data_IF_983286739258
#
_entry.id   IF_983286739258
#
_cell.length_a   1.000
_cell.length_b   1.000
_cell.length_c   1.000
_cell.angle_alpha   90.00
_cell.angle_beta   90.00
_cell.angle_gamma   90.00
#
_symmetry.space_group_name_H-M   'P 1'
#
loop_
_entity.id
_entity.type
_entity.pdbx_description
1 polymer ?
#
# COMPACT_ATOMS: atom_id res chain seq x y z
N UNK A 1 18.04 27.55 -1.36
CA UNK A 1 16.56 26.93 -1.59
C UNK A 1 15.15 27.59 -1.22
N UNK A 2 14.45 27.69 -1.92
CA UNK A 2 13.08 27.99 -1.93
C UNK A 2 12.45 26.81 -1.40
N UNK A 3 11.58 28.01 -0.08
CA UNK A 3 10.81 27.10 1.16
C UNK A 3 9.43 26.66 -0.45
N UNK A 4 9.66 25.72 -0.18
CA UNK A 4 8.03 25.13 -0.93
C UNK A 4 7.10 25.42 0.10
N UNK A 5 6.36 26.30 -0.07
CA UNK A 5 4.54 26.27 0.56
C UNK A 5 4.42 24.81 0.61
N UNK A 6 4.13 24.38 0.87
CA UNK A 6 3.49 22.96 1.88
C UNK A 6 1.99 22.86 1.41
N UNK A 7 1.63 24.24 1.38
CA UNK A 7 0.02 24.67 1.53
C UNK A 7 -1.40 24.00 0.09
N UNK A 8 -0.32 23.69 -0.85
CA UNK A 8 -0.88 23.43 -2.03
C UNK A 8 -0.89 22.06 -2.71
N UNK A 9 -2.14 21.39 -1.40
CA UNK A 9 -2.05 19.76 -1.87
C UNK A 9 -3.74 19.99 -1.80
N UNK A 10 -4.08 20.11 -2.27
CA UNK A 10 -5.62 20.15 -2.56
C UNK A 10 -5.61 20.04 -3.86
N UNK A 11 -6.27 18.43 -3.92
CA UNK A 11 -6.05 17.62 -5.17
C UNK A 11 -7.78 18.41 -5.72
N UNK A 12 -7.63 18.19 -7.17
CA UNK A 12 -8.90 18.38 -7.77
C UNK A 12 -10.33 17.22 -7.12
N UNK A 13 -9.58 16.82 -6.70
CA UNK A 13 -11.15 15.40 -6.42
C UNK A 13 -11.58 16.70 -4.79
N UNK A 14 -10.61 16.81 -4.07
CA UNK A 14 -10.63 17.55 -2.37
C UNK A 14 -11.43 18.86 -2.92
N UNK A 15 -11.19 19.52 -3.89
CA UNK A 15 -11.76 20.78 -4.57
C UNK A 15 -13.20 20.29 -4.78
N UNK A 16 -13.56 19.91 -5.72
CA UNK A 16 -14.61 19.43 -6.12
C UNK A 16 -15.52 19.12 -5.29
N UNK A 17 -15.36 18.03 -4.26
CA UNK A 17 -16.23 17.51 -3.65
C UNK A 17 -15.76 18.30 -1.85
N UNK A 18 -15.00 19.11 -1.85
CA UNK A 18 -15.14 19.42 -0.72
C UNK A 18 -15.00 21.02 -0.04
N UNK A 19 -14.24 21.80 -1.69
CA UNK A 19 -14.02 22.95 -1.62
C UNK A 19 -14.29 24.00 -2.38
N UNK A 20 -14.90 23.96 -3.30
CA UNK A 20 -15.59 24.59 -4.14
C UNK A 20 -17.18 25.01 -4.06
N UNK A 21 -17.42 26.47 -4.28
CA UNK A 21 -18.67 27.06 -4.11
C UNK A 21 -19.75 25.86 -4.47
N UNK A 22 -19.65 24.77 -5.80
CA UNK A 22 -20.28 23.65 -6.16
C UNK A 22 -20.53 22.25 -5.30
N UNK A 23 -19.37 22.43 -4.17
CA UNK A 23 -18.78 21.48 -3.77
C UNK A 23 -20.03 20.07 -2.46
N UNK A 24 -21.08 20.94 -2.52
CA UNK A 24 -22.04 20.73 -1.31
C UNK A 24 -22.92 20.05 -2.56
N UNK A 25 -23.10 20.18 -3.65
CA UNK A 25 -24.07 19.54 -4.30
C UNK A 25 -23.57 18.74 -5.00
N UNK A 26 -21.84 18.30 -5.35
CA UNK A 26 -21.41 17.04 -6.01
C UNK A 26 -21.21 16.21 -4.92
N UNK A 27 -21.06 16.66 -3.46
CA UNK A 27 -21.06 15.93 -2.51
C UNK A 27 -22.33 14.91 -2.13
N UNK A 28 -23.55 15.78 -2.52
CA UNK A 28 -24.94 15.13 -2.05
C UNK A 28 -24.97 14.38 -3.43
N UNK A 29 -24.67 14.77 -4.97
CA UNK A 29 -24.73 13.72 -5.77
C UNK A 29 -24.21 12.47 -5.19
N UNK A 30 -23.11 12.43 -4.75
CA UNK A 30 -21.68 11.23 -4.32
C UNK A 30 -22.61 10.62 -3.23
N UNK A 31 -23.05 10.86 -2.51
CA UNK A 31 -24.02 10.70 -1.29
C UNK A 31 -24.91 9.72 -1.57
N UNK A 32 -25.81 10.35 -2.30
CA UNK A 32 -26.90 10.02 -3.11
C UNK A 32 -26.74 8.38 -3.74
N UNK A 33 -25.76 8.52 -4.62
CA UNK A 33 -25.04 7.31 -5.43
C UNK A 33 -24.46 6.45 -4.58
N UNK A 34 -24.19 6.51 -3.98
CA UNK A 34 -23.39 5.59 -2.41
C UNK A 34 -24.88 5.02 -1.96
N UNK A 35 -25.53 5.47 -1.32
CA UNK A 35 -26.73 5.14 -0.50
C UNK A 35 -28.41 4.76 -0.81
N UNK A 36 -28.31 5.31 -2.38
CA UNK A 36 -29.67 5.29 -2.76
C UNK A 36 -30.54 6.34 -2.39
N UNK A 37 -29.99 7.24 -2.01
CA UNK A 37 -30.72 8.38 -1.81
C UNK A 37 -31.13 9.56 -2.59
N UNK A 38 -32.17 10.17 -2.19
CA UNK A 38 -32.20 11.43 -2.74
C UNK A 38 -31.77 12.74 -2.02
N UNK A 39 -30.73 13.33 -1.12
CA UNK A 39 -30.57 14.26 -0.69
C UNK A 39 -30.44 15.38 -1.14
N UNK A 40 -31.01 16.67 -1.21
CA UNK A 40 -30.93 17.84 -1.89
C UNK A 40 -30.50 19.16 -1.29
N UNK A 41 -30.41 20.55 -1.44
CA UNK A 41 -29.48 21.36 -1.31
C UNK A 41 -29.89 21.77 0.21
N UNK A 42 -31.59 21.52 0.34
CA UNK A 42 -31.86 21.71 2.09
C UNK A 42 -31.31 21.02 3.43
N UNK A 43 -30.37 19.86 2.61
CA UNK A 43 -29.75 18.97 3.56
C UNK A 43 -28.71 19.71 4.10
N UNK A 44 -28.71 19.57 5.61
CA UNK A 44 -27.69 20.00 6.63
C UNK A 44 -25.87 19.18 6.32
N UNK A 45 -24.98 20.16 6.34
CA UNK A 45 -23.93 19.42 5.28
C UNK A 45 -22.79 20.17 6.19
N UNK A 46 -22.31 19.38 7.33
CA UNK A 46 -20.99 19.85 7.71
C UNK A 46 -19.66 19.38 7.45
N UNK A 47 -18.96 20.01 6.95
CA UNK A 47 -17.67 19.72 6.48
C UNK A 47 -16.71 19.94 8.02
N UNK A 48 -16.07 18.59 8.24
CA UNK A 48 -14.99 18.54 9.08
C UNK A 48 -13.88 18.50 8.82
N UNK A 49 -12.89 18.72 9.15
CA UNK A 49 -11.51 19.32 9.37
C UNK A 49 -10.63 18.96 10.07
N UNK A 50 -9.25 17.82 10.28
CA UNK A 50 -8.33 17.96 11.23
C UNK A 50 -7.55 18.87 10.94
N UNK A 51 -7.86 20.05 12.12
CA UNK A 51 -6.66 21.16 11.85
C UNK A 51 -5.46 20.59 12.76
N UNK A 52 -4.27 21.43 12.77
CA UNK A 52 -3.00 20.58 12.81
C UNK A 52 -2.41 19.22 13.65
N UNK A 53 -2.08 18.30 12.54
CA UNK A 53 -1.89 16.80 12.99
C UNK A 53 -0.21 17.17 12.52
N UNK A 54 0.41 17.39 13.15
CA UNK A 54 2.05 17.72 13.03
C UNK A 54 2.77 16.62 12.48
N UNK A 55 2.29 15.40 11.97
CA UNK A 55 2.94 14.48 11.64
C UNK A 55 1.61 13.39 10.39
N UNK A 56 0.39 13.56 10.22
CA UNK A 56 0.00 13.02 9.43
C UNK A 56 -0.85 13.92 8.52
N UNK A 57 0.03 13.49 7.19
CA UNK A 57 -0.64 13.85 5.81
C UNK A 57 -1.92 13.43 5.00
N UNK A 58 -3.16 13.96 6.24
CA UNK A 58 -4.43 14.00 5.65
C UNK A 58 -5.28 14.85 4.57
N UNK A 59 -4.22 15.76 4.21
CA UNK A 59 -4.53 16.38 3.34
C UNK A 59 -5.35 17.00 2.36
N UNK A 60 -5.65 15.12 1.83
CA UNK A 60 -6.32 14.50 0.64
C UNK A 60 -7.69 13.97 0.94
N UNK A 61 -8.07 14.01 2.10
CA UNK A 61 -9.23 13.63 2.48
C UNK A 61 -10.26 14.46 2.60
N UNK A 62 -12.11 14.32 2.22
CA UNK A 62 -12.95 15.02 2.62
C UNK A 62 -14.01 13.83 3.47
N UNK A 63 -13.61 15.06 4.43
CA UNK A 63 -15.34 14.58 5.50
C UNK A 63 -15.93 15.62 5.84
N UNK A 64 -16.88 14.83 5.71
CA UNK A 64 -18.77 15.47 5.88
C UNK A 64 -19.37 15.07 7.15
N UNK A 65 -19.88 15.59 7.82
CA UNK A 65 -20.87 15.23 8.55
C UNK A 65 -22.31 15.28 7.84
N UNK A 66 -23.01 14.56 7.69
CA UNK A 66 -24.87 14.84 7.23
C UNK A 66 -25.27 13.45 7.95
N UNK A 67 -26.41 14.21 8.02
CA UNK A 67 -27.57 13.24 9.33
C UNK A 67 -26.42 12.57 10.41
N UNK A 68 -26.96 12.01 11.03
CA UNK A 68 -26.21 10.82 11.89
C UNK A 68 -24.59 10.31 11.50
N UNK A 69 -24.18 10.44 10.33
CA UNK A 69 -23.26 10.06 9.59
C UNK A 69 -21.85 10.86 9.33
N UNK A 70 -20.52 10.53 9.37
CA UNK A 70 -19.41 10.92 9.27
C UNK A 70 -18.61 10.35 8.06
N UNK A 71 -18.94 10.71 6.75
CA UNK A 71 -18.40 10.76 5.77
C UNK A 71 -16.95 10.65 5.22
N UNK A 72 -16.10 9.86 5.48
CA UNK A 72 -14.18 10.25 4.92
C UNK A 72 -14.49 9.36 3.63
N UNK A 73 -14.77 10.02 2.42
CA UNK A 73 -13.69 9.99 1.05
C UNK A 73 -12.23 10.32 1.00
N UNK A 74 -11.83 9.26 0.83
CA UNK A 74 -10.25 9.20 0.54
C UNK A 74 -10.48 9.29 -0.73
N UNK A 75 -9.52 10.43 -0.82
CA UNK A 75 -9.08 10.39 -2.37
C UNK A 75 -8.16 9.24 -3.02
N UNK A 76 -8.85 9.02 -4.24
CA UNK A 76 -7.87 8.68 -5.36
C UNK A 76 -6.57 8.05 -5.16
N UNK A 77 -6.04 6.94 -5.30
CA UNK A 77 -4.86 6.47 -4.67
C UNK A 77 -4.76 5.68 -6.10
N UNK A 78 -3.06 6.11 -6.75
CA UNK A 78 -2.46 5.75 -7.84
C UNK A 78 -2.25 4.00 -7.67
N UNK A 79 -2.45 3.64 -6.48
CA UNK A 79 -2.09 2.49 -5.70
C UNK A 79 -3.10 2.29 -4.70
N UNK A 80 -3.36 1.24 -4.22
CA UNK A 80 -4.53 1.01 -3.09
C UNK A 80 -3.52 0.42 -2.26
N UNK A 81 -3.53 1.70 -1.15
CA UNK A 81 -2.73 1.26 0.21
C UNK A 81 -3.52 -0.06 0.77
N UNK A 82 -3.23 -0.65 1.53
CA UNK A 82 -3.41 -1.72 2.29
C UNK A 82 -3.60 -1.37 3.88
N UNK A 83 -3.50 0.00 4.26
CA UNK A 83 -3.22 0.00 5.39
C UNK A 83 -4.30 1.56 5.86
N UNK A 84 -4.82 1.80 4.72
CA UNK A 84 -6.19 2.51 4.60
C UNK A 84 -7.16 2.40 6.11
N UNK A 85 -7.47 1.06 6.55
CA UNK A 85 -8.50 0.76 7.59
C UNK A 85 -7.26 1.64 8.65
N UNK A 86 -6.62 1.48 8.99
CA UNK A 86 -5.51 1.77 9.86
C UNK A 86 -5.55 3.62 10.44
N UNK A 87 -5.25 4.12 8.92
CA UNK A 87 -5.55 5.33 8.43
C UNK A 87 -6.74 5.92 8.80
N UNK A 88 -7.64 5.57 8.43
CA UNK A 88 -9.22 5.43 8.50
C UNK A 88 -9.63 5.58 10.16
N UNK A 89 -8.91 4.63 11.29
CA UNK A 89 -8.91 4.63 12.22
C UNK A 89 -8.61 6.08 12.99
N UNK A 90 -7.37 6.09 12.54
CA UNK A 90 -6.77 7.46 13.24
C UNK A 90 -7.46 8.68 13.14
N UNK A 91 -7.67 8.71 11.75
CA UNK A 91 -9.01 10.16 11.44
C UNK A 91 -9.93 10.15 11.88
N UNK A 92 -10.78 8.99 11.94
CA UNK A 92 -12.03 9.43 13.07
C UNK A 92 -12.32 9.11 14.51
N UNK A 93 -11.04 8.87 14.84
CA UNK A 93 -10.78 8.59 16.30
C UNK A 93 -10.68 10.31 16.65
N UNK A 94 -9.91 11.22 15.71
CA UNK A 94 -10.16 12.58 15.78
C UNK A 94 -10.45 13.43 15.65
N UNK A 95 -11.57 12.99 14.49
CA UNK A 95 -13.03 13.81 14.22
C UNK A 95 -14.14 13.31 15.53
N UNK A 96 -14.09 12.46 16.44
CA UNK A 96 -14.45 12.24 17.18
C UNK A 96 -14.10 13.22 18.47
N UNK A 97 -12.98 13.46 18.89
CA UNK A 97 -12.51 14.24 19.72
C UNK A 97 -13.10 15.72 19.46
N UNK A 98 -12.69 16.00 18.42
CA UNK A 98 -13.16 17.35 17.65
C UNK A 98 -14.99 17.66 17.80
N UNK A 99 -15.65 17.06 17.62
CA UNK A 99 -17.18 16.75 17.65
C UNK A 99 -17.63 16.53 19.11
N UNK A 100 -17.31 15.43 19.53
CA UNK A 100 -17.61 15.71 21.03
C UNK A 100 -17.42 16.47 22.47
N UNK A 101 -18.30 16.76 23.23
CA UNK A 101 -17.97 17.25 24.24
C UNK A 101 -16.81 16.69 25.31
N UNK A 102 -15.74 17.50 25.55
CA UNK A 102 -14.78 16.89 26.48
C UNK A 102 -15.23 16.02 27.38
N UNK A 103 -16.13 15.81 28.54
CA UNK A 103 -16.85 15.42 29.35
C UNK A 103 -17.13 14.50 29.36
N UNK A 104 -17.95 14.11 27.78
CA UNK A 104 -18.68 13.05 27.10
C UNK A 104 -18.70 11.80 27.45
N UNK A 105 -17.06 11.30 27.51
CA UNK A 105 -16.58 10.46 28.22
C UNK A 105 -16.94 9.70 29.46
N UNK A 106 -17.04 10.65 30.18
CA UNK A 106 -17.44 10.58 31.32
C UNK A 106 -18.80 10.27 31.98
N UNK A 107 -19.47 10.09 31.24
CA UNK A 107 -21.14 10.30 31.01
C UNK A 107 -21.48 8.94 31.55
N UNK A 108 -22.49 8.82 32.33
CA UNK A 108 -22.51 7.46 32.72
C UNK A 108 -24.00 6.96 32.21
N UNK A 109 -24.63 8.02 31.15
CA UNK A 109 -25.20 7.90 30.00
C UNK A 109 -24.81 7.65 29.09
N UNK A 110 -25.02 6.21 27.64
CA UNK A 110 -24.24 6.53 27.10
C UNK A 110 -24.38 7.49 25.63
N UNK A 111 -23.35 8.00 25.48
CA UNK A 111 -23.59 9.22 24.31
C UNK A 111 -23.11 8.19 22.90
N UNK A 112 -24.41 8.79 22.15
CA UNK A 112 -24.50 8.53 20.75
C UNK A 112 -23.07 9.45 20.48
N UNK A 113 -22.87 8.72 19.10
CA UNK A 113 -21.75 9.34 17.97
C UNK A 113 -22.02 8.90 16.72
N UNK A 114 -21.68 9.99 15.60
CA UNK A 114 -22.10 9.89 14.05
C UNK A 114 -21.65 8.62 13.81
N UNK A 115 -22.15 7.70 12.77
CA UNK A 115 -22.00 6.38 12.44
C UNK A 115 -20.88 6.93 11.24
N UNK A 116 -19.54 6.46 11.32
CA UNK A 116 -18.40 6.34 10.07
C UNK A 116 -18.86 5.58 9.23
N UNK A 117 -18.06 5.94 7.96
CA UNK A 117 -18.50 5.89 6.66
C UNK A 117 -17.11 5.68 5.50
N UNK A 118 -16.56 5.03 4.98
CA UNK A 118 -15.25 5.06 4.80
C UNK A 118 -15.26 4.29 3.34
N UNK A 119 -14.72 5.21 2.41
CA UNK A 119 -14.94 5.11 0.97
C UNK A 119 -13.25 5.47 0.34
N UNK A 120 -12.73 4.62 -0.63
CA UNK A 120 -11.36 4.66 -1.39
C UNK A 120 -11.92 4.60 -2.72
N UNK A 121 -11.80 6.37 -3.65
CA UNK A 121 -11.50 5.98 -4.83
C UNK A 121 -10.53 5.99 -5.41
N UNK A 122 -10.42 4.44 -6.08
CA UNK A 122 -9.43 3.79 -6.82
C UNK A 122 -9.76 4.08 -8.69
N UNK A 123 -8.51 4.89 -8.61
CA UNK A 123 -8.61 5.38 -10.02
C UNK A 123 -6.77 5.24 -10.32
N UNK A 124 -5.88 4.54 -10.69
CA UNK A 124 -4.84 4.45 -10.41
C UNK A 124 -4.70 3.07 -11.85
N UNK A 125 -3.56 2.87 -12.66
CA UNK A 125 -3.54 2.13 -14.35
C UNK A 125 -3.35 0.56 -13.38
N UNK A 126 -3.49 0.53 -12.76
CA UNK A 126 -3.05 -1.43 -12.35
C UNK A 126 -4.14 -1.72 -12.37
N UNK A 127 -4.21 -2.99 -12.50
CA UNK A 127 -5.75 -3.17 -12.72
C UNK A 127 -6.42 -3.58 -11.33
N UNK A 128 -7.33 -3.73 -11.15
CA UNK A 128 -8.24 -3.50 -10.02
C UNK A 128 -9.53 -3.96 -9.91
N UNK A 129 -10.17 -4.86 -8.65
CA UNK A 129 -11.33 -5.12 -8.95
C UNK A 129 -12.44 -3.51 -8.65
N UNK A 130 -13.53 -3.39 -9.71
CA UNK A 130 -14.68 -2.89 -9.73
C UNK A 130 -14.59 -2.20 -8.01
N UNK A 131 -15.41 -3.26 -6.62
CA UNK A 131 -15.53 -2.84 -5.68
C UNK A 131 -14.85 -3.84 -4.85
N UNK A 132 -14.38 -3.55 -3.98
CA UNK A 132 -13.73 -4.14 -2.89
C UNK A 132 -13.30 -3.57 -1.37
N UNK A 133 -13.37 -4.19 -0.28
CA UNK A 133 -13.41 -3.88 1.14
C UNK A 133 -11.83 -4.14 1.77
N UNK A 134 -11.45 -3.40 2.63
CA UNK A 134 -10.24 -3.74 3.23
C UNK A 134 -10.72 -3.58 4.59
N UNK A 135 -10.01 -4.45 5.37
CA UNK A 135 -10.35 -5.00 7.14
C UNK A 135 -8.94 -4.95 7.84
N UNK A 136 -9.80 -3.69 9.40
CA UNK A 136 -8.33 -3.59 9.79
C UNK A 136 -7.82 -4.77 10.63
N UNK A 137 -8.79 -5.65 10.97
CA UNK A 137 -8.83 -6.64 11.28
C UNK A 137 -7.33 -7.77 10.53
N UNK A 138 -7.29 -7.48 9.32
CA UNK A 138 -6.35 -8.04 8.23
C UNK A 138 -4.52 -7.69 8.23
N UNK A 139 -4.80 -6.59 9.38
CA UNK A 139 -3.35 -6.04 10.11
C UNK A 139 -2.62 -6.43 11.18
N UNK A 140 -4.31 -7.22 12.10
CA UNK A 140 -3.97 -7.80 13.12
C UNK A 140 -2.43 -8.81 13.09
N UNK A 141 -1.79 -8.57 14.42
CA UNK A 141 -0.89 -10.01 13.90
C UNK A 141 -0.92 -11.51 15.02
N UNK A 142 -2.34 -11.43 15.37
CA UNK A 142 -3.13 -12.31 15.42
C UNK A 142 -4.66 -12.68 14.95
N UNK A 143 -4.78 -13.48 14.04
CA UNK A 143 -5.76 -13.90 13.41
C UNK A 143 -7.29 -14.11 14.64
N UNK A 144 -8.26 -13.34 14.59
CA UNK A 144 -9.69 -13.78 15.04
C UNK A 144 -10.42 -13.13 14.05
N UNK A 145 -11.68 -14.82 14.34
CA UNK A 145 -12.48 -14.70 13.37
C UNK A 145 -13.78 -13.52 13.82
N UNK A 146 -13.68 -13.27 15.31
CA UNK A 146 -14.45 -12.04 15.47
C UNK A 146 -13.55 -11.02 16.62
N UNK A 147 -12.90 -10.31 16.12
CA UNK A 147 -11.52 -9.20 16.67
C UNK A 147 -12.55 -7.98 17.04
N UNK A 148 -11.99 -7.82 18.38
CA UNK A 148 -12.82 -6.86 19.39
C UNK A 148 -13.00 -5.56 18.64
N UNK A 149 -12.30 -5.00 17.79
CA UNK A 149 -12.09 -3.91 17.06
C UNK A 149 -12.07 -4.10 15.49
N UNK A 150 -12.70 -3.76 14.63
CA UNK A 150 -13.21 -3.60 13.41
C UNK A 150 -13.29 -2.77 12.58
N UNK A 151 -13.09 -2.50 11.40
CA UNK A 151 -13.25 -0.94 10.62
C UNK A 151 -12.71 -1.36 9.47
N UNK A 152 -13.93 -1.20 8.83
CA UNK A 152 -14.03 -1.84 6.63
C UNK A 152 -13.87 -0.65 6.17
N UNK A 153 -12.93 -0.42 5.28
CA UNK A 153 -12.84 0.49 4.27
C UNK A 153 -13.45 0.02 2.61
N UNK A 154 -14.36 0.81 2.13
CA UNK A 154 -15.35 0.47 1.11
C UNK A 154 -14.27 0.69 -0.09
N UNK A 155 -13.63 0.37 -1.40
CA UNK A 155 -12.71 0.60 -2.48
C UNK A 155 -13.97 0.82 -3.64
N UNK A 156 -13.61 1.44 -4.40
CA UNK A 156 -14.60 1.73 -5.55
C UNK A 156 -12.97 1.88 -6.59
N UNK A 157 -13.56 1.45 -7.43
CA UNK A 157 -12.53 1.48 -8.88
C UNK A 157 -13.31 2.40 -9.78
N UNK A 158 -13.39 3.96 -10.15
CA UNK A 158 -13.81 4.57 -10.89
C UNK A 158 -13.10 4.78 -11.64
N UNK A 159 -12.25 4.12 -12.30
CA UNK A 159 -11.45 4.05 -13.79
C UNK A 159 -13.17 4.02 -15.03
N UNK A 160 -12.75 5.13 -15.89
CA UNK A 160 -14.34 4.72 -16.96
C UNK A 160 -14.40 3.61 -17.77
N UNK A 161 -13.24 2.73 -17.54
CA UNK A 161 -13.24 1.76 -18.80
C UNK A 161 -14.04 0.72 -17.90
N UNK A 162 -13.97 0.36 -16.68
CA UNK A 162 -14.88 -0.48 -15.66
C UNK A 162 -15.90 -0.51 -15.60
N UNK A 163 -17.12 0.63 -16.24
CA UNK A 163 -18.16 0.70 -16.17
C UNK A 163 -18.94 0.07 -14.68
N UNK A 164 -18.36 1.34 -13.81
CA UNK A 164 -18.77 0.68 -12.53
C UNK A 164 -20.20 2.01 -12.47
N UNK A 165 -21.14 1.53 -11.41
CA UNK A 165 -22.74 1.78 -11.54
C UNK A 165 -22.99 2.93 -11.06
N UNK A 166 -21.68 3.65 -10.11
CA UNK A 166 -21.67 4.21 -9.60
C UNK A 166 -21.43 5.93 -10.62
N UNK A 167 -20.66 5.79 -10.94
CA UNK A 167 -20.65 6.91 -12.51
C UNK A 167 -21.79 6.56 -13.44
N UNK A 168 -22.61 5.86 -13.14
CA UNK A 168 -24.51 6.43 -14.05
C UNK A 168 -24.82 7.22 -13.28
N UNK A 169 -25.24 7.14 -11.98
CA UNK A 169 -25.69 7.84 -11.07
C UNK A 169 -24.67 9.22 -10.47
N UNK A 170 -23.80 9.08 -10.51
CA UNK A 170 -23.24 10.52 -9.76
C UNK A 170 -22.18 11.39 -11.07
N UNK A 171 -23.01 12.11 -11.74
CA UNK A 171 -22.29 12.81 -12.80
C UNK A 171 -21.41 13.56 -12.15
N UNK A 172 -20.86 14.25 -11.15
CA UNK A 172 -19.61 14.89 -10.84
C UNK A 172 -18.31 14.34 -10.65
N UNK A 173 -18.79 12.64 -10.78
CA UNK A 173 -18.01 11.67 -10.22
C UNK A 173 -17.39 11.17 -11.25
N UNK A 174 -18.37 10.77 -12.29
CA UNK A 174 -17.85 10.47 -13.95
C UNK A 174 -17.03 11.50 -14.69
N UNK A 175 -17.70 12.82 -14.37
CA UNK A 175 -16.73 13.89 -14.99
C UNK A 175 -15.48 14.23 -14.22
N UNK A 176 -15.25 13.87 -13.55
CA UNK A 176 -14.08 13.56 -12.85
C UNK A 176 -12.87 12.68 -13.22
N UNK A 177 -13.96 11.52 -13.67
CA UNK A 177 -12.86 10.19 -14.10
C UNK A 177 -12.68 10.50 -15.54
N UNK A 178 -13.35 11.14 -16.52
CA UNK A 178 -13.41 11.57 -17.55
C UNK A 178 -11.99 12.88 -17.95
N UNK A 179 -12.09 13.50 -17.15
CA UNK A 179 -10.89 14.56 -16.71
C UNK A 179 -9.43 14.14 -16.31
N UNK A 180 -10.19 13.18 -15.29
CA UNK A 180 -8.50 12.55 -15.38
C UNK A 180 -7.83 11.67 -16.28
N UNK A 181 -8.58 10.91 -17.10
CA UNK A 181 -8.52 10.28 -18.45
C UNK A 181 -7.44 11.24 -19.35
N UNK A 182 -8.15 12.24 -19.26
CA UNK A 182 -7.84 13.32 -20.46
C UNK A 182 -6.52 13.88 -20.20
N UNK A 183 -6.39 14.20 -18.82
CA UNK A 183 -5.36 14.56 -18.20
C UNK A 183 -3.71 13.61 -18.65
N UNK A 184 -4.03 12.41 -18.20
CA UNK A 184 -3.69 11.08 -18.56
C UNK A 184 -2.55 10.79 -20.11
N UNK A 185 -3.85 11.25 -20.92
CA UNK A 185 -3.68 10.96 -22.59
C UNK A 185 -2.74 12.29 -22.55
N UNK A 186 -2.88 13.47 -22.25
CA UNK A 186 -2.45 15.01 -23.05
C UNK A 186 -0.78 14.81 -22.34
N UNK A 187 -1.40 14.61 -21.05
CA UNK A 187 0.23 14.48 -20.34
C UNK A 187 1.19 13.53 -21.16
N UNK A 188 0.97 12.52 -21.48
CA UNK A 188 1.55 11.39 -22.41
C UNK A 188 2.41 12.04 -23.49
N UNK A 189 1.67 12.65 -24.18
CA UNK A 189 1.53 13.05 -25.62
C UNK A 189 2.62 14.22 -25.61
N UNK A 190 2.07 15.36 -24.83
CA UNK A 190 2.63 16.37 -24.53
C UNK A 190 2.99 16.52 -22.78
N UNK A 191 4.24 16.89 -22.56
CA UNK A 191 4.82 17.02 -21.26
C UNK A 191 4.43 18.41 -20.48
N UNK A 192 4.59 19.00 -21.43
CA UNK A 192 4.62 21.10 -21.41
C UNK A 192 3.31 21.17 -21.26
N UNK A 193 2.46 20.98 -22.07
CA UNK A 193 1.32 21.47 -22.86
C UNK A 193 -0.04 20.51 -22.29
N UNK A 194 0.44 19.33 -21.63
CA UNK A 194 -0.97 18.07 -21.55
C UNK A 194 -1.74 18.83 -20.40
N UNK A 195 -1.64 19.23 -19.92
CA UNK A 195 -2.34 19.76 -18.63
C UNK A 195 -3.34 21.16 -19.08
N UNK A 196 -2.99 22.09 -20.30
CA UNK A 196 -4.04 23.10 -20.39
C UNK A 196 -4.90 22.16 -22.06
N UNK A 197 -4.08 21.56 -22.73
CA UNK A 197 -4.71 20.53 -23.54
C UNK A 197 -5.90 19.97 -23.07
N UNK A 198 -5.77 19.13 -21.89
CA UNK A 198 -6.90 18.36 -21.30
C UNK A 198 -8.02 18.97 -20.93
N UNK A 199 -7.61 20.12 -20.08
CA UNK A 199 -8.26 21.25 -19.33
C UNK A 199 -9.53 21.77 -20.78
N UNK A 200 -8.62 22.36 -22.10
CA UNK A 200 -9.48 22.42 -23.11
C UNK A 200 -10.17 21.15 -23.84
N UNK A 201 -9.76 20.37 -23.97
CA UNK A 201 -10.74 19.35 -24.16
C UNK A 201 -11.43 18.96 -23.64
N UNK A 202 -11.67 19.28 -22.06
CA UNK A 202 -13.07 19.31 -21.22
C UNK A 202 -13.85 19.93 -21.62
N UNK A 203 -13.74 21.16 -21.20
CA UNK A 203 -14.42 22.37 -21.32
C UNK A 203 -15.24 22.47 -23.02
N UNK A 204 -14.85 21.84 -23.89
CA UNK A 204 -15.42 21.97 -25.58
C UNK A 204 -16.23 20.58 -25.25
N UNK A 205 -15.90 19.43 -24.56
CA UNK A 205 -17.15 18.37 -24.48
C UNK A 205 -17.92 18.58 -23.16
N UNK A 206 -17.92 19.65 -22.58
CA UNK A 206 -18.76 19.62 -21.71
C UNK A 206 -18.34 19.10 -19.96
N UNK A 207 -17.24 18.70 -20.20
CA UNK A 207 -17.31 18.13 -18.95
C UNK A 207 -16.17 19.11 -17.47
N UNK A 208 -16.84 19.01 -16.93
CA UNK A 208 -16.57 19.62 -15.78
C UNK A 208 -16.81 21.28 -15.82
N UNK A 209 -17.06 21.85 -17.56
CA UNK A 209 -17.22 22.89 -17.82
C UNK A 209 -17.01 24.22 -16.97
N UNK A 210 -17.89 24.06 -16.55
CA UNK A 210 -17.91 25.84 -15.42
C UNK A 210 -17.05 25.43 -14.34
N UNK A 211 -16.50 24.86 -13.64
CA UNK A 211 -15.81 24.63 -13.43
C UNK A 211 -14.30 25.16 -13.38
N UNK A 212 -13.83 24.15 -14.36
CA UNK A 212 -12.57 24.50 -15.20
C UNK A 212 -12.27 25.63 -16.14
N UNK A 213 -13.81 26.56 -16.36
CA UNK A 213 -13.76 27.83 -16.84
C UNK A 213 -13.36 28.61 -16.01
N UNK A 214 -13.86 28.74 -15.02
CA UNK A 214 -13.40 29.48 -13.46
C UNK A 214 -12.18 29.36 -12.75
N UNK A 215 -11.75 27.66 -12.89
CA UNK A 215 -10.81 27.91 -11.57
C UNK A 215 -8.94 27.17 -12.97
N UNK A 216 -8.97 27.32 -14.34
CA UNK A 216 -8.17 26.68 -14.81
C UNK A 216 -6.99 26.59 -14.62
N UNK A 217 -6.07 28.00 -13.83
CA UNK A 217 -5.17 28.14 -13.35
C UNK A 217 -4.92 26.93 -12.10
N UNK A 218 -5.88 27.19 -11.22
CA UNK A 218 -5.90 26.63 -9.61
C UNK A 218 -5.74 25.04 -9.97
N UNK A 219 -6.64 25.11 -11.32
CA UNK A 219 -6.30 23.32 -11.92
C UNK A 219 -5.11 22.69 -12.20
N UNK A 220 -4.51 23.71 -12.87
CA UNK A 220 -2.84 23.42 -13.16
C UNK A 220 -1.87 23.29 -12.09
N UNK A 221 -2.30 24.19 -11.09
CA UNK A 221 -1.12 24.42 -10.07
C UNK A 221 -1.46 23.26 -9.23
N UNK A 222 -3.07 22.65 -9.20
CA UNK A 222 -3.05 21.47 -8.50
C UNK A 222 -2.37 20.24 -9.13
N UNK A 223 -2.76 19.87 -10.62
CA UNK A 223 -2.18 18.79 -10.98
C UNK A 223 -0.19 18.68 -11.23
N UNK A 224 -0.18 19.97 -11.24
CA UNK A 224 1.24 20.32 -11.36
C UNK A 224 2.35 19.73 -10.09
N UNK A 225 1.26 20.01 -8.79
CA UNK A 225 1.77 19.85 -7.34
C UNK A 225 1.08 18.18 -6.93
N UNK A 226 0.65 17.96 -7.89
CA UNK A 226 0.24 16.16 -7.67
C UNK A 226 1.30 15.43 -8.57
N UNK A 227 1.53 15.96 -10.08
CA UNK A 227 2.62 15.46 -10.50
C UNK A 227 4.16 15.13 -9.89
N UNK A 228 4.33 16.16 -9.60
CA UNK A 228 6.01 16.80 -8.60
C UNK A 228 5.63 15.73 -7.38
N UNK A 229 4.62 15.55 -6.54
CA UNK A 229 4.91 14.34 -5.73
C UNK A 229 4.69 12.94 -6.29
N UNK A 230 4.15 12.49 -7.33
CA UNK A 230 4.27 11.64 -7.78
C UNK A 230 5.49 10.78 -8.40
N UNK A 231 6.39 12.33 -9.00
CA UNK A 231 7.34 11.87 -9.29
C UNK A 231 8.86 11.71 -8.38
N UNK A 232 8.40 12.16 -7.28
CA UNK A 232 9.31 12.46 -6.21
C UNK A 232 9.26 11.02 -5.30
N UNK A 233 7.50 10.42 -5.08
CA UNK A 233 7.81 9.46 -4.76
C UNK A 233 8.36 8.23 -5.48
N UNK A 234 8.15 8.21 -6.67
CA UNK A 234 8.67 7.54 -7.61
C UNK A 234 9.82 7.02 -7.57
N UNK A 235 11.05 8.39 -7.72
CA UNK A 235 12.34 8.42 -7.58
C UNK A 235 12.92 7.58 -6.59
N UNK A 236 11.81 8.18 -4.87
CA UNK A 236 12.39 7.26 -3.75
C UNK A 236 11.99 5.92 -3.57
N UNK A 237 10.81 5.41 -3.95
CA UNK A 237 11.38 4.00 -4.54
C UNK A 237 11.59 2.97 -4.89
N UNK A 238 12.39 3.84 -5.78
CA UNK A 238 13.20 2.95 -7.20
C UNK A 238 15.06 3.40 -6.07
N UNK A 239 15.16 4.41 -5.59
CA UNK A 239 16.41 4.67 -4.84
C UNK A 239 15.70 3.34 -3.54
N UNK A 240 14.82 2.78 -3.04
CA UNK A 240 15.17 2.38 -2.03
C UNK A 240 15.12 0.57 -2.13
N UNK A 241 14.49 0.49 -3.42
CA UNK A 241 14.45 -0.63 -3.92
C UNK A 241 16.17 -1.35 -4.47
N UNK A 242 17.20 0.15 -4.84
CA UNK A 242 17.96 -0.48 -5.22
C UNK A 242 19.14 -0.68 -3.53
N UNK A 243 18.56 0.20 -2.71
CA UNK A 243 19.53 0.17 -1.97
C UNK A 243 18.98 -1.55 -1.20
N UNK A 244 17.78 -1.85 -1.07
CA UNK A 244 17.40 -2.84 -0.17
C UNK A 244 18.05 -4.18 -1.64
N UNK A 245 18.02 -4.18 -2.69
CA UNK A 245 18.82 -5.07 -3.37
C UNK A 245 19.91 -5.25 -3.05
N UNK A 246 21.04 -4.47 -3.05
CA UNK A 246 22.29 -4.59 -2.79
C UNK A 246 22.24 -4.94 -1.40
N UNK A 247 21.47 -4.57 -0.19
CA UNK A 247 21.78 -4.89 1.48
C UNK A 247 21.62 -6.65 1.11
N UNK A 248 20.41 -6.70 0.18
CA UNK A 248 19.72 -8.67 0.14
C UNK A 248 21.07 -9.07 -0.30
N UNK A 249 21.72 -8.52 -1.48
CA UNK A 249 22.88 -9.67 -2.35
C UNK A 249 24.06 -9.46 -1.37
N UNK A 250 24.76 -8.79 -0.55
CA UNK A 250 25.58 -8.42 0.29
C UNK A 250 25.27 -9.60 1.82
N UNK A 251 23.66 -9.45 2.15
CA UNK A 251 23.48 -10.44 3.13
C UNK A 251 23.70 -12.35 2.90
N UNK A 252 22.70 -12.20 1.94
CA UNK A 252 22.80 -13.68 0.53
C UNK A 252 24.51 -13.72 0.23
N UNK A 253 25.38 -13.42 -0.17
CA UNK A 253 26.86 -13.53 -0.09
C UNK A 253 27.90 -13.88 1.74
N UNK A 254 27.56 -13.20 2.40
CA UNK A 254 27.70 -13.42 3.84
C UNK A 254 27.49 -14.73 4.42
N UNK A 255 25.97 -15.00 4.28
CA UNK A 255 25.66 -16.04 4.56
C UNK A 255 25.84 -17.37 3.50
N UNK A 256 26.13 -17.18 2.43
CA UNK A 256 26.37 -18.42 1.38
C UNK A 256 27.94 -18.66 1.92
N UNK A 257 28.97 -17.54 2.27
CA UNK A 257 30.25 -18.09 2.63
C UNK A 257 30.13 -18.33 3.94
N UNK A 258 29.90 -17.99 4.83
CA UNK A 258 29.65 -18.60 5.91
C UNK A 258 29.18 -20.61 5.86
N UNK A 259 27.97 -20.36 5.07
CA UNK A 259 27.91 -21.93 5.56
C UNK A 259 28.57 -22.65 4.58
N UNK A 260 29.44 -21.93 3.25
CA UNK A 260 30.02 -22.96 2.57
C UNK A 260 31.26 -22.83 3.32
N UNK A 261 32.21 -22.38 3.99
CA UNK A 261 33.15 -22.49 5.04
C UNK A 261 32.92 -23.98 6.30
N UNK A 262 31.67 -23.49 6.75
CA UNK A 262 31.26 -24.66 7.99
C UNK A 262 30.97 -25.78 6.82
N UNK A 263 29.85 -26.30 5.86
CA UNK A 263 30.23 -27.32 5.05
C UNK A 263 31.54 -28.23 4.66
N UNK A 264 32.30 -27.01 3.93
CA UNK A 264 34.00 -27.06 3.69
C UNK A 264 34.62 -28.17 4.67
N UNK A 265 34.55 -27.13 5.61
CA UNK A 265 35.33 -28.01 7.12
C UNK A 265 34.52 -29.01 7.62
N UNK A 266 33.39 -29.62 7.68
CA UNK A 266 32.86 -30.35 8.58
C UNK A 266 33.37 -31.45 7.13
N UNK A 267 33.02 -31.56 5.97
CA UNK A 267 33.26 -32.49 4.89
C UNK A 267 34.99 -32.35 4.60
N UNK A 268 36.00 -32.10 5.00
CA UNK A 268 37.34 -32.30 4.98
C UNK A 268 37.85 -32.57 5.96
N UNK A 269 37.00 -32.74 7.74
CA UNK A 269 37.21 -33.22 9.07
C UNK A 269 36.95 -34.78 8.68
N UNK A 270 35.64 -35.00 7.91
CA UNK A 270 35.47 -36.16 7.23
C UNK A 270 36.11 -37.01 6.68
N UNK A 271 36.33 -36.46 5.15
CA UNK A 271 37.05 -37.47 4.67
C UNK A 271 38.72 -37.34 4.85
N UNK A 272 38.94 -36.70 5.93
CA UNK A 272 40.68 -36.41 6.63
C UNK A 272 40.13 -37.74 7.52
N UNK A 273 39.19 -37.95 7.96
CA UNK A 273 39.33 -39.03 9.48
C UNK A 273 39.05 -40.36 8.44
N UNK A 274 38.37 -40.73 7.47
CA UNK A 274 38.41 -41.92 6.91
C UNK A 274 39.57 -42.54 6.12
N UNK A 275 40.07 -41.11 5.49
CA UNK A 275 41.66 -41.74 4.92
C UNK A 275 42.72 -42.18 5.92
N UNK A 276 42.88 -41.37 7.13
CA UNK A 276 43.42 -42.29 8.58
C UNK A 276 42.99 -43.62 8.50
N UNK A 277 41.70 -43.45 8.94
CA UNK A 277 41.38 -44.93 9.07
C UNK A 277 41.70 -46.06 7.86
N UNK A 278 42.00 -45.68 6.28
CA UNK A 278 42.49 -46.43 5.39
C UNK A 278 44.09 -47.03 6.14
N UNK A 279 44.44 -45.90 6.30
CA UNK A 279 46.15 -45.66 6.22
C UNK A 279 46.26 -46.76 6.99
N UNK A 280 45.58 -46.73 8.60
CA UNK A 280 45.60 -47.54 9.94
C UNK A 280 45.19 -48.82 9.52
N UNK A 281 44.21 -49.28 8.85
CA UNK A 281 43.95 -50.64 8.37
C UNK A 281 44.90 -50.92 7.25
N UNK A 282 45.33 -50.32 6.40
CA UNK A 282 46.79 -50.90 5.34
C UNK A 282 47.80 -51.48 6.51
N UNK A 283 48.29 -50.51 7.15
CA UNK A 283 49.52 -50.84 8.07
C UNK A 283 49.10 -51.78 9.05
N UNK A 284 47.92 -51.94 10.13
CA UNK A 284 47.45 -53.56 10.81
C UNK A 284 47.49 -54.55 9.40
N UNK A 285 46.83 -54.38 8.55
CA UNK A 285 46.72 -55.53 7.20
C UNK A 285 48.10 -56.45 6.93
N UNK A 286 49.44 -55.03 6.91
CA UNK A 286 50.74 -55.50 6.58
C UNK A 286 51.81 -56.24 7.60
N UNK A 287 51.00 -55.96 9.14
CA UNK A 287 51.41 -56.68 10.23
C UNK A 287 51.02 -57.77 10.54
N UNK A 288 49.55 -58.43 10.07
CA UNK A 288 48.46 -59.24 9.80
C UNK A 288 48.06 -59.89 10.77
N UNK A 289 47.38 -58.26 11.68
CA UNK A 289 46.05 -58.46 12.60
C UNK A 289 45.02 -58.82 12.35
N UNK A 290 44.10 -59.68 13.26
CA UNK A 290 43.23 -60.40 12.97
C UNK A 290 42.27 -59.34 12.34
N UNK A 291 41.17 -59.53 11.16
CA UNK A 291 40.43 -58.83 10.48
C UNK A 291 38.91 -58.27 11.57
N UNK A 292 38.59 -58.70 12.58
CA UNK A 292 38.20 -58.15 13.90
C UNK A 292 38.82 -57.03 14.38
N UNK A 293 40.11 -57.20 14.66
CA UNK A 293 40.89 -56.23 15.38
C UNK A 293 40.75 -54.63 14.85
N UNK A 294 40.94 -55.20 13.14
CA UNK A 294 41.21 -53.78 12.22
C UNK A 294 40.01 -53.06 12.08
N UNK A 295 38.80 -54.00 12.46
CA UNK A 295 37.91 -53.16 12.34
C UNK A 295 37.38 -52.37 13.33
N UNK A 296 37.72 -52.92 14.73
CA UNK A 296 37.38 -51.96 15.63
C UNK A 296 38.25 -50.94 16.09
N UNK A 297 39.42 -51.05 15.52
CA UNK A 297 40.29 -49.73 15.61
C UNK A 297 39.81 -48.82 14.16
N UNK A 298 39.76 -49.12 13.54
CA UNK A 298 39.87 -48.77 11.80
C UNK A 298 38.72 -47.70 12.18
N UNK A 299 37.39 -48.48 12.35
CA UNK A 299 36.15 -48.18 11.98
C UNK A 299 35.55 -48.39 10.58
N UNK A 300 36.29 -48.93 10.32
CA UNK A 300 35.86 -49.62 8.61
C UNK A 300 35.33 -50.44 8.66
N UNK A 301 33.88 -50.73 8.00
CA UNK A 301 33.29 -52.17 7.43
C UNK A 301 34.13 -53.21 6.90
N UNK A 302 34.07 -55.02 7.11
CA UNK A 302 34.98 -55.51 6.86
C UNK A 302 34.77 -55.70 5.37
N UNK A 303 33.87 -55.24 4.21
CA UNK A 303 33.90 -55.09 2.88
C UNK A 303 34.67 -54.31 2.73
N UNK A 304 34.84 -53.24 3.19
CA UNK A 304 35.83 -51.53 2.63
C UNK A 304 37.38 -52.37 3.15
N UNK A 305 37.68 -53.17 4.70
CA UNK A 305 38.70 -53.60 4.91
C UNK A 305 39.44 -54.98 4.00
N UNK A 306 38.25 -55.87 3.14
CA UNK A 306 38.59 -56.75 2.17
C UNK A 306 38.97 -56.18 0.90
N UNK A 307 38.23 -55.05 0.41
CA UNK A 307 38.88 -54.11 -0.50
C UNK A 307 39.97 -53.45 -0.89
N UNK A 308 40.44 -53.22 0.92
CA UNK A 308 41.80 -53.00 0.68
C UNK A 308 42.79 -53.92 0.58
N UNK A 309 42.66 -55.27 0.86
CA UNK A 309 43.51 -56.21 0.93
C UNK A 309 43.29 -56.49 -0.61
N UNK A 310 42.62 -56.73 -1.56
CA UNK A 310 42.36 -57.18 -3.04
C UNK A 310 43.33 -56.14 -3.77
N UNK A 311 43.81 -55.09 -3.06
CA UNK A 311 44.25 -54.04 -4.02
C UNK A 311 46.35 -53.78 -3.11
N UNK A 312 46.51 -54.67 -2.26
CA UNK A 312 47.84 -54.69 -1.80
C UNK A 312 48.54 -56.19 -1.70
N UNK A 313 47.51 -56.83 -2.69
CA UNK A 313 48.32 -58.34 -3.36
C UNK A 313 48.40 -57.89 -4.84
#
# INVERSE_FOLDING_TARGET
>A
MPKHNRRYKDSVFVDLFGEDKNAKGNFLALYNALHGTHLDSSTELKRLRLEQVMYMTFYNDVAHLVDDRIIVLAEHQSTVNANMPLRCLQYVARLYEQIQEPKAKYYRTLQKIPTPEFYVFYNGLEEYPERTTLKLSDAFMTISAQPNLELVVSVININYNKGNEILHTCKPLAEYTLFVDAVRRHTKLDSENGFKNAIKECIQNDILREYLQRKSKEVINMLLAEYDYDVDIAVQREEEREIALKEGIAQGEAKGFSLGIVQGEAKGISEGAYQKAIEAAKTMLAMRYPLEDICKISGLTEAEIEGLNKTLK
#
